data_IF_836885456531
#
_entry.id   IF_836885456531
#
_cell.length_a   1.000
_cell.length_b   1.000
_cell.length_c   1.000
_cell.angle_alpha   90.00
_cell.angle_beta   90.00
_cell.angle_gamma   90.00
#
_symmetry.space_group_name_H-M   'P 1'
#
loop_
_entity.id
_entity.type
_entity.pdbx_description
1 polymer ?
#
# COMPACT_ATOMS: atom_id res chain seq x y z
N UNK A 1 -14.96 -24.25 13.37
CA UNK A 1 -15.55 -22.62 12.69
C UNK A 1 -16.77 -23.21 11.76
N UNK A 2 -18.01 -22.38 11.87
CA UNK A 2 -19.15 -22.43 11.26
C UNK A 2 -18.46 -21.98 10.07
N UNK A 3 -19.01 -22.07 8.66
CA UNK A 3 -18.68 -21.33 7.57
C UNK A 3 -20.14 -20.20 7.84
N UNK A 4 -20.00 -19.03 8.38
CA UNK A 4 -20.69 -18.15 8.12
C UNK A 4 -20.65 -17.64 6.65
N UNK A 5 -21.90 -18.30 5.91
CA UNK A 5 -22.46 -18.08 4.72
C UNK A 5 -22.52 -16.58 4.59
N UNK A 6 -21.96 -15.72 3.32
CA UNK A 6 -21.71 -14.62 3.47
C UNK A 6 -23.50 -14.34 3.00
N UNK A 7 -24.11 -13.12 3.15
CA UNK A 7 -25.22 -12.48 3.10
C UNK A 7 -25.09 -11.92 1.26
N UNK A 8 -26.18 -11.90 0.89
CA UNK A 8 -26.50 -11.51 0.06
C UNK A 8 -25.75 -10.06 -0.43
N UNK A 9 -25.94 -9.29 0.15
CA UNK A 9 -25.58 -7.69 0.75
C UNK A 9 -24.28 -8.01 1.03
N UNK A 10 -23.04 -8.88 1.33
CA UNK A 10 -21.76 -9.25 1.13
C UNK A 10 -21.21 -9.63 -0.44
N UNK A 11 -22.23 -10.22 -1.07
CA UNK A 11 -21.82 -10.40 -2.31
C UNK A 11 -21.81 -9.08 -2.96
N UNK A 12 -23.07 -8.52 -2.80
CA UNK A 12 -23.27 -7.21 -3.89
C UNK A 12 -22.83 -5.76 -3.39
N UNK A 13 -22.30 -5.87 -2.21
CA UNK A 13 -20.63 -4.97 -1.61
C UNK A 13 -19.49 -5.36 -2.28
N UNK A 14 -19.08 -6.50 -1.94
CA UNK A 14 -18.15 -7.16 -2.78
C UNK A 14 -18.31 -7.25 -4.60
N UNK A 15 -18.91 -7.74 -5.03
CA UNK A 15 -19.40 -7.21 -6.35
C UNK A 15 -19.33 -5.87 -7.38
N UNK A 16 -19.77 -4.86 -5.84
CA UNK A 16 -19.85 -3.83 -6.40
C UNK A 16 -18.30 -3.30 -6.07
N UNK A 17 -17.64 -3.42 -5.56
CA UNK A 17 -16.18 -3.05 -5.25
C UNK A 17 -15.81 -3.21 -6.63
N UNK A 18 -15.11 -4.72 -6.65
CA UNK A 18 -14.62 -5.26 -7.80
C UNK A 18 -15.04 -4.29 -9.22
N UNK A 19 -16.22 -4.33 -9.38
CA UNK A 19 -16.90 -3.79 -10.55
C UNK A 19 -16.53 -1.85 -11.06
N UNK A 20 -16.37 -1.72 -9.35
CA UNK A 20 -16.37 -0.10 -9.75
C UNK A 20 -14.59 0.42 -9.86
N UNK A 21 -13.68 -1.06 -8.97
CA UNK A 21 -12.28 -0.35 -9.68
C UNK A 21 -12.05 -0.92 -10.55
N UNK A 22 -12.43 -2.32 -11.06
CA UNK A 22 -11.90 -2.60 -12.73
C UNK A 22 -12.95 -1.94 -13.77
N UNK A 23 -14.07 -1.32 -13.25
CA UNK A 23 -14.62 -0.48 -14.69
C UNK A 23 -14.20 0.81 -14.39
N UNK A 24 -14.10 1.53 -13.69
CA UNK A 24 -13.27 3.04 -13.59
C UNK A 24 -11.65 2.68 -14.34
N UNK A 25 -10.79 1.46 -13.88
CA UNK A 25 -9.56 1.12 -14.46
C UNK A 25 -9.68 1.26 -15.80
N UNK A 26 -11.15 0.58 -16.31
CA UNK A 26 -11.21 0.19 -18.12
C UNK A 26 -11.68 1.03 -18.78
N UNK A 27 -12.53 2.16 -18.11
CA UNK A 27 -13.40 3.58 -18.56
C UNK A 27 -12.22 4.27 -18.54
N UNK A 28 -11.18 4.66 -17.27
CA UNK A 28 -10.57 5.72 -17.90
C UNK A 28 -9.15 5.17 -18.61
N UNK A 29 -8.38 4.11 -18.51
CA UNK A 29 -7.89 3.40 -20.05
C UNK A 29 -8.37 3.55 -21.35
N UNK A 30 -9.87 3.51 -21.83
CA UNK A 30 -10.18 3.62 -22.74
C UNK A 30 -10.68 5.17 -23.30
N UNK A 31 -11.02 5.94 -22.70
CA UNK A 31 -11.06 7.08 -22.59
C UNK A 31 -9.69 7.83 -22.83
N UNK A 32 -8.42 7.37 -22.58
CA UNK A 32 -7.36 8.49 -22.30
C UNK A 32 -6.54 7.94 -23.61
N UNK A 33 -6.96 6.69 -24.60
CA UNK A 33 -5.81 5.80 -25.46
C UNK A 33 -5.25 6.69 -26.43
N UNK A 34 -6.07 7.73 -26.82
CA UNK A 34 -5.59 9.05 -27.99
C UNK A 34 -4.56 9.64 -27.81
N UNK A 35 -3.37 8.90 -28.38
CA UNK A 35 -2.00 9.37 -28.33
C UNK A 35 -1.42 9.56 -26.70
N UNK A 36 -1.38 8.18 -26.41
CA UNK A 36 -0.20 8.21 -25.00
C UNK A 36 1.49 7.91 -25.52
N UNK A 37 1.73 8.83 -24.80
CA UNK A 37 3.56 8.86 -24.99
C UNK A 37 4.11 8.09 -23.79
N UNK A 38 5.16 7.40 -23.92
CA UNK A 38 5.85 6.76 -23.23
C UNK A 38 6.22 8.21 -21.69
N UNK A 39 6.31 9.01 -21.91
CA UNK A 39 6.00 9.87 -20.41
C UNK A 39 5.15 9.89 -19.64
N UNK A 40 3.55 9.97 -20.38
CA UNK A 40 2.19 9.89 -20.53
C UNK A 40 2.11 8.73 -19.54
N UNK A 41 2.29 7.72 -20.30
CA UNK A 41 2.15 6.06 -19.48
C UNK A 41 3.16 5.55 -18.18
N UNK A 42 3.76 6.19 -18.03
CA UNK A 42 5.17 5.85 -16.70
C UNK A 42 5.23 7.24 -15.78
N UNK A 43 4.61 8.35 -16.66
CA UNK A 43 4.46 9.12 -15.78
C UNK A 43 3.51 10.26 -15.40
N UNK A 44 2.30 10.30 -16.28
CA UNK A 44 1.53 11.02 -16.21
C UNK A 44 1.82 12.08 -16.74
N UNK A 45 2.51 12.46 -17.63
CA UNK A 45 3.21 13.64 -17.90
C UNK A 45 3.69 14.77 -17.08
N UNK A 46 3.53 14.01 -15.88
CA UNK A 46 3.95 15.11 -14.47
C UNK A 46 3.02 15.60 -14.05
N UNK A 47 1.47 15.56 -14.29
CA UNK A 47 0.34 16.78 -14.44
C UNK A 47 -0.44 15.98 -13.40
N UNK A 48 -0.27 15.39 -12.50
CA UNK A 48 -0.86 15.36 -11.96
C UNK A 48 -1.39 15.96 -10.30
N UNK A 49 -2.27 15.86 -9.36
CA UNK A 49 -2.42 16.64 -8.75
C UNK A 49 -1.98 16.04 -7.43
N UNK A 50 -1.36 16.41 -6.18
CA UNK A 50 -0.88 15.76 -4.94
C UNK A 50 -1.94 14.36 -4.37
N UNK A 51 -3.20 15.44 -4.41
CA UNK A 51 -4.09 14.48 -3.65
C UNK A 51 -4.25 12.99 -4.04
N UNK A 52 -4.67 12.40 -5.24
CA UNK A 52 -4.31 11.34 -5.82
C UNK A 52 -3.25 10.56 -5.65
N UNK A 53 -2.12 11.35 -5.59
CA UNK A 53 -0.69 10.98 -5.76
C UNK A 53 -0.56 10.10 -4.03
N UNK A 54 -0.64 11.23 -2.93
CA UNK A 54 -0.56 10.35 -1.70
C UNK A 54 -1.55 9.19 -1.46
N UNK A 55 -2.91 9.47 -1.77
CA UNK A 55 -3.96 8.57 -1.38
C UNK A 55 -3.27 7.26 -2.28
N UNK A 56 -2.55 6.92 -3.31
CA UNK A 56 -2.28 6.10 -4.37
C UNK A 56 -0.64 5.43 -2.82
N UNK A 57 0.29 6.31 -2.69
CA UNK A 57 1.55 5.67 -1.93
C UNK A 57 0.64 5.53 -0.92
N UNK A 58 -0.46 5.95 -0.07
CA UNK A 58 -0.99 5.87 1.40
C UNK A 58 -1.25 4.16 0.90
N UNK A 59 -2.57 3.84 -0.55
CA UNK A 59 -2.87 2.70 -0.97
C UNK A 59 -1.91 1.54 -1.11
N UNK A 60 -0.43 1.98 -1.62
CA UNK A 60 0.70 1.32 -1.77
C UNK A 60 1.38 0.54 -0.68
N UNK A 61 1.63 1.40 0.26
CA UNK A 61 2.31 1.40 1.61
C UNK A 61 1.20 0.28 2.57
N UNK A 62 -0.23 0.25 2.16
CA UNK A 62 -1.33 -0.39 2.89
C UNK A 62 -1.35 -1.36 2.27
N UNK A 63 -0.76 -2.65 2.12
CA UNK A 63 -0.89 -4.16 1.85
C UNK A 63 -1.82 -4.97 2.81
N UNK A 64 -2.53 -6.00 2.49
CA UNK A 64 -3.37 -6.84 3.26
C UNK A 64 -2.54 -7.44 4.34
N UNK A 65 -0.97 -7.35 4.39
CA UNK A 65 -0.41 -7.95 5.14
C UNK A 65 0.03 -7.03 6.19
N UNK A 66 0.35 -5.75 6.01
CA UNK A 66 -0.10 -4.68 7.19
C UNK A 66 -1.41 -4.38 7.61
N UNK A 67 -2.38 -4.42 6.59
CA UNK A 67 -4.18 -4.55 7.22
C UNK A 67 -4.52 -5.52 8.22
N UNK A 68 -3.93 -6.76 8.07
CA UNK A 68 -4.30 -8.35 9.19
C UNK A 68 -3.02 -8.36 9.78
N UNK A 69 -1.75 -7.96 9.76
CA UNK A 69 -1.20 -8.61 10.78
C UNK A 69 -0.62 -7.49 12.26
N UNK A 70 -0.89 -6.10 11.42
CA UNK A 70 -1.32 -5.64 12.67
C UNK A 70 -1.72 -5.29 13.65
N UNK A 71 -3.08 -5.37 13.22
CA UNK A 71 -4.28 -6.14 14.49
C UNK A 71 -3.86 -7.17 14.63
N UNK A 72 -3.51 -8.21 14.37
CA UNK A 72 -3.43 -9.52 14.54
C UNK A 72 -1.87 -9.55 15.92
N UNK A 73 -1.05 -8.65 15.40
CA UNK A 73 0.17 -8.88 16.19
C UNK A 73 -0.35 -7.75 18.09
N UNK A 74 -1.00 -6.77 17.74
CA UNK A 74 -2.06 -5.72 19.09
C UNK A 74 -2.67 -6.83 19.89
N UNK A 75 -3.57 -7.70 18.76
CA UNK A 75 -4.43 -8.93 19.52
C UNK A 75 -3.52 -9.72 20.35
N UNK A 76 -2.68 -10.52 19.89
CA UNK A 76 -1.62 -11.59 20.72
C UNK A 76 -0.75 -11.38 21.36
N UNK A 77 -0.11 -9.78 20.90
CA UNK A 77 1.37 -9.48 21.95
C UNK A 77 1.01 -8.00 23.06
N UNK A 78 -0.30 -7.15 22.43
CA UNK A 78 -0.63 -6.09 22.87
C UNK A 78 -0.12 -4.58 22.12
N UNK A 79 -0.24 -3.73 22.08
CA UNK A 79 -0.22 -2.34 21.55
C UNK A 79 0.92 -1.91 21.67
N UNK A 80 2.17 -2.59 22.20
CA UNK A 80 4.02 -2.04 22.07
C UNK A 80 4.45 -2.17 20.65
N UNK A 81 3.50 -2.60 19.17
CA UNK A 81 3.60 -1.70 18.10
C UNK A 81 3.54 0.05 17.43
N UNK A 82 2.46 0.55 18.60
CA UNK A 82 2.29 1.40 18.27
C UNK A 82 3.01 2.69 17.78
N UNK A 83 4.26 2.78 18.85
CA UNK A 83 5.39 3.34 18.63
C UNK A 83 5.98 3.53 17.29
N UNK A 84 5.76 2.44 16.08
CA UNK A 84 6.28 2.67 14.80
C UNK A 84 5.39 3.67 14.47
N UNK A 85 4.15 4.34 14.66
CA UNK A 85 3.52 5.13 14.02
C UNK A 85 4.72 6.38 13.95
N UNK A 86 5.26 6.56 15.36
CA UNK A 86 6.15 7.76 15.42
C UNK A 86 7.51 7.71 14.62
N UNK A 87 8.07 6.34 14.54
CA UNK A 87 8.84 6.13 13.48
C UNK A 87 8.51 6.74 11.85
N UNK A 88 7.44 6.33 11.41
CA UNK A 88 7.01 6.44 9.89
C UNK A 88 6.57 7.98 9.90
N UNK A 89 6.80 8.90 10.89
CA UNK A 89 6.26 10.31 10.55
C UNK A 89 7.85 10.71 10.28
N UNK A 90 9.06 10.77 11.10
CA UNK A 90 10.53 10.91 10.59
C UNK A 90 10.67 10.01 9.20
N UNK A 91 10.11 8.94 8.78
CA UNK A 91 10.36 8.23 7.38
C UNK A 91 9.77 9.63 6.49
N UNK A 92 8.50 10.14 6.75
CA UNK A 92 7.60 11.22 5.94
C UNK A 92 9.00 12.19 6.18
N UNK A 93 8.91 13.02 6.95
CA UNK A 93 9.64 13.73 6.94
C UNK A 93 11.28 13.83 5.91
N UNK A 94 12.10 12.73 6.08
CA UNK A 94 13.25 12.60 5.47
C UNK A 94 12.58 12.19 3.98
N UNK A 95 11.64 12.22 3.79
CA UNK A 95 11.18 11.90 2.54
C UNK A 95 11.00 13.07 1.38
N UNK A 96 9.80 13.84 2.58
CA UNK A 96 9.82 15.28 1.82
C UNK A 96 11.08 15.95 1.93
N UNK A 97 11.70 16.21 2.53
CA UNK A 97 13.15 17.11 2.78
C UNK A 97 14.39 16.73 1.98
N UNK A 98 14.67 15.28 1.79
CA UNK A 98 15.73 14.77 1.17
C UNK A 98 15.17 13.70 -0.19
N UNK A 99 14.37 12.73 -0.08
CA UNK A 99 14.16 12.30 -1.38
C UNK A 99 13.39 12.92 -2.40
N UNK A 100 12.16 13.53 -2.01
CA UNK A 100 11.44 14.18 -3.03
C UNK A 100 12.49 15.01 -3.94
N UNK A 101 12.79 16.16 -3.21
CA UNK A 101 13.47 17.10 -3.90
C UNK A 101 14.95 16.58 -4.71
N UNK A 102 15.89 15.30 -4.28
CA UNK A 102 16.77 14.47 -4.82
C UNK A 102 16.25 14.34 -6.29
N UNK A 103 15.05 13.23 -6.31
CA UNK A 103 14.69 12.58 -7.27
C UNK A 103 13.58 13.59 -8.35
N UNK A 104 13.30 14.38 -7.65
CA UNK A 104 12.37 15.79 -8.91
C UNK A 104 13.53 16.54 -9.66
N UNK A 105 14.74 17.08 -9.00
CA UNK A 105 15.97 17.23 -9.71
C UNK A 105 16.28 16.94 -10.78
N UNK A 106 16.52 15.43 -10.68
CA UNK A 106 17.30 14.28 -11.89
C UNK A 106 16.52 14.31 -12.82
N UNK A 107 15.05 14.09 -12.32
CA UNK A 107 14.50 14.18 -13.51
C UNK A 107 14.50 12.35 -14.10
N UNK A 108 15.05 11.47 -13.56
CA UNK A 108 15.09 10.18 -14.09
C UNK A 108 13.80 9.53 -14.29
N UNK A 109 13.53 8.60 -15.17
CA UNK A 109 12.49 8.21 -15.05
C UNK A 109 12.39 6.65 -14.08
N UNK A 110 13.53 6.04 -14.50
CA UNK A 110 13.67 5.15 -12.77
C UNK A 110 14.69 5.52 -11.77
N UNK A 111 14.58 5.02 -10.34
CA UNK A 111 15.41 5.32 -9.34
C UNK A 111 16.84 4.92 -9.81
N UNK A 112 16.66 4.13 -10.39
CA UNK A 112 18.11 2.92 -10.56
C UNK A 112 19.28 4.11 -11.33
N UNK A 113 18.53 4.91 -12.45
CA UNK A 113 19.58 5.48 -13.52
C UNK A 113 20.50 6.60 -12.70
N UNK A 114 19.95 6.77 -11.30
CA UNK A 114 21.05 7.34 -10.03
C UNK A 114 22.19 6.33 -9.79
N UNK A 115 22.12 5.02 -9.94
CA UNK A 115 22.82 4.31 -9.50
C UNK A 115 24.30 4.74 -10.89
N UNK A 116 23.65 4.53 -12.19
CA UNK A 116 24.85 4.53 -13.00
C UNK A 116 25.41 5.76 -13.34
N UNK A 117 24.95 6.63 -13.00
CA UNK A 117 25.55 8.39 -12.62
C UNK A 117 26.51 8.08 -11.85
N UNK A 118 26.12 7.47 -10.46
CA UNK A 118 27.27 7.40 -9.42
C UNK A 118 28.08 6.78 -9.48
N UNK A 119 28.08 5.40 -10.15
CA UNK A 119 28.78 3.98 -10.06
C UNK A 119 28.91 3.95 -11.46
N UNK A 120 28.27 2.77 -11.99
CA UNK A 120 28.32 2.41 -13.10
C UNK A 120 26.91 1.34 -13.67
N UNK A 121 26.98 1.55 -14.85
CA UNK A 121 25.39 0.65 -15.99
C UNK A 121 25.72 -0.52 -15.89
N UNK A 122 26.72 -1.21 -14.87
CA UNK A 122 26.63 -3.09 -13.98
C UNK A 122 25.35 -2.52 -13.05
N UNK A 123 26.18 -1.81 -11.79
CA UNK A 123 25.20 -1.70 -10.75
C UNK A 123 23.79 -1.25 -11.15
N UNK A 124 23.76 -0.60 -12.01
CA UNK A 124 21.75 -0.12 -12.35
C UNK A 124 21.06 -1.68 -13.11
N UNK A 125 21.97 -2.58 -13.83
CA UNK A 125 21.20 -3.76 -14.08
C UNK A 125 21.08 -4.37 -13.23
N UNK A 126 22.42 -5.01 -12.36
CA UNK A 126 22.21 -5.63 -11.04
C UNK A 126 20.61 -5.04 -10.24
N UNK A 127 20.92 -3.58 -9.46
CA UNK A 127 19.92 -3.08 -8.84
C UNK A 127 18.07 -3.12 -9.75
N UNK A 128 18.21 -2.98 -10.52
CA UNK A 128 16.63 -2.93 -11.25
C UNK A 128 16.67 -4.51 -11.23
N UNK A 129 17.86 -5.46 -11.98
CA UNK A 129 17.08 -7.06 -11.75
C UNK A 129 16.71 -7.47 -10.83
N UNK A 130 17.66 -7.31 -9.35
CA UNK A 130 17.10 -7.69 -8.07
C UNK A 130 15.43 -7.45 -7.50
N UNK A 131 15.15 -5.56 -7.60
CA UNK A 131 13.88 -5.29 -7.46
C UNK A 131 13.14 -5.91 -8.04
N UNK A 132 13.12 -5.78 -9.46
CA UNK A 132 12.00 -6.77 -10.54
C UNK A 132 11.82 -8.08 -10.17
N UNK A 133 12.96 -8.75 -9.94
CA UNK A 133 12.56 -9.84 -9.20
C UNK A 133 11.51 -10.18 -7.83
N UNK A 134 12.30 -9.39 -6.92
CA UNK A 134 11.58 -9.36 -5.85
C UNK A 134 10.53 -8.70 -5.80
N UNK A 135 10.04 -7.85 -6.92
CA UNK A 135 8.45 -7.37 -7.02
C UNK A 135 7.82 -8.85 -7.18
N UNK A 136 8.36 -9.11 -8.53
CA UNK A 136 7.44 -10.53 -9.09
C UNK A 136 6.98 -11.15 -8.15
N UNK A 137 7.96 -11.59 -7.38
CA UNK A 137 7.64 -12.86 -5.96
C UNK A 137 6.47 -12.20 -5.35
N UNK A 138 6.67 -10.57 -5.06
CA UNK A 138 5.92 -10.30 -3.99
C UNK A 138 4.12 -10.10 -4.36
N UNK A 139 4.06 -9.85 -6.21
CA UNK A 139 3.38 -9.61 -6.16
C UNK A 139 2.08 -10.77 -6.51
N UNK A 140 3.35 -11.82 -6.60
CA UNK A 140 2.08 -13.44 -6.47
C UNK A 140 1.41 -13.47 -5.08
N UNK A 141 2.06 -12.76 -4.35
CA UNK A 141 1.45 -13.05 -2.80
C UNK A 141 0.27 -12.52 -2.80
N UNK A 142 0.54 -10.51 -3.44
CA UNK A 142 -0.52 -9.92 -3.39
C UNK A 142 -1.68 -10.02 -4.03
N UNK A 143 -1.29 -10.59 -5.17
CA UNK A 143 -3.04 -11.20 -5.77
C UNK A 143 -3.47 -12.43 -5.70
N UNK A 144 -3.16 -13.15 -4.72
CA UNK A 144 -3.57 -14.20 -3.84
C UNK A 144 -4.96 -14.12 -3.19
N UNK A 145 -4.55 -12.81 -2.22
CA UNK A 145 -5.67 -11.99 -1.33
C UNK A 145 -7.35 -11.45 -2.12
N UNK A 146 -6.91 -10.94 -3.01
CA UNK A 146 -7.95 -10.60 -3.70
C UNK A 146 -8.51 -11.84 -4.42
N UNK A 147 -7.66 -12.55 -5.15
CA UNK A 147 -8.01 -13.66 -5.78
C UNK A 147 -9.21 -14.70 -5.30
N UNK A 148 -8.49 -15.10 -3.49
CA UNK A 148 -8.95 -15.92 -2.54
C UNK A 148 -10.71 -14.95 -2.44
N UNK A 149 -10.48 -14.26 -2.36
CA UNK A 149 -12.16 -13.54 -2.01
C UNK A 149 -13.06 -13.46 -3.24
N UNK A 150 -12.65 -13.65 -4.21
CA UNK A 150 -13.09 -13.36 -5.52
C UNK A 150 -13.76 -14.81 -5.75
N UNK A 151 -12.73 -16.15 -5.46
CA UNK A 151 -13.02 -17.16 -5.87
C UNK A 151 -14.19 -18.09 -4.69
N UNK A 152 -14.14 -17.33 -3.51
CA UNK A 152 -15.28 -17.27 -2.64
C UNK A 152 -16.58 -16.63 -2.71
N UNK A 153 -16.97 -16.11 -3.98
CA UNK A 153 -18.04 -15.28 -4.30
C UNK A 153 -18.63 -15.60 -5.57
N UNK A 154 -17.54 -16.42 -6.62
CA UNK A 154 -17.93 -16.82 -7.62
C UNK A 154 -18.24 -18.18 -7.82
N UNK A 155 -17.91 -19.05 -6.68
CA UNK A 155 -17.63 -20.31 -6.41
C UNK A 155 -16.34 -21.14 -7.79
N UNK A 156 -15.51 -20.00 -8.31
CA UNK A 156 -14.55 -20.65 -9.31
C UNK A 156 -13.47 -21.60 -8.47
N UNK A 157 -12.47 -22.12 -8.62
CA UNK A 157 -11.44 -22.31 -8.49
C UNK A 157 -10.29 -21.67 -8.44
N UNK A 158 -9.46 -21.76 -7.52
CA UNK A 158 -8.82 -20.53 -6.65
C UNK A 158 -8.15 -20.17 -8.35
N UNK A 159 -7.36 -21.26 -8.54
CA UNK A 159 -6.20 -20.96 -10.09
C UNK A 159 -6.99 -20.20 -11.35
N UNK A 160 -8.63 -20.27 -11.36
CA UNK A 160 -8.99 -19.42 -12.32
C UNK A 160 -9.64 -18.19 -11.67
N UNK A 161 -9.77 -18.01 -10.73
CA UNK A 161 -9.66 -16.39 -9.94
C UNK A 161 -8.39 -15.86 -10.15
N UNK A 162 -7.52 -16.38 -9.70
CA UNK A 162 -6.53 -15.66 -9.83
C UNK A 162 -5.59 -15.29 -11.62
N UNK A 163 -6.21 -15.78 -12.41
CA UNK A 163 -6.12 -16.02 -13.45
C UNK A 163 -7.11 -14.87 -14.47
N UNK A 164 -8.36 -14.46 -13.82
CA UNK A 164 -9.22 -13.71 -14.31
C UNK A 164 -8.61 -12.08 -13.39
N UNK A 165 -8.51 -12.02 -12.27
CA UNK A 165 -8.39 -10.60 -11.75
C UNK A 165 -6.86 -10.22 -11.90
N UNK A 166 -5.95 -11.19 -12.09
CA UNK A 166 -4.60 -11.09 -12.43
C UNK A 166 -4.85 -10.38 -14.24
N UNK A 167 -5.45 -11.33 -14.52
CA UNK A 167 -5.89 -10.83 -16.64
C UNK A 167 -6.38 -9.16 -16.57
N UNK A 168 -7.23 -8.92 -15.47
CA UNK A 168 -8.17 -7.89 -15.62
C UNK A 168 -7.10 -6.84 -15.14
N UNK A 169 -6.45 -7.05 -14.38
CA UNK A 169 -5.41 -6.24 -13.65
C UNK A 169 -4.17 -5.60 -14.37
N UNK A 170 -3.83 -6.79 -15.49
CA UNK A 170 -2.98 -6.58 -16.11
C UNK A 170 -2.92 -5.90 -17.03
N UNK A 171 -4.79 -5.98 -17.68
CA UNK A 171 -4.79 -5.07 -18.96
C UNK A 171 -5.07 -3.57 -18.85
N UNK A 172 -6.00 -3.45 -17.53
CA UNK A 172 -6.54 -1.86 -17.35
C UNK A 172 -4.98 -0.88 -16.88
N UNK A 173 -3.65 -1.69 -16.43
CA UNK A 173 -2.87 -1.05 -16.03
C UNK A 173 -1.88 -1.27 -17.18
N UNK A 174 -1.75 -1.87 -17.86
CA UNK A 174 -1.06 -1.67 -19.02
C UNK A 174 -1.56 -0.78 -20.24
N UNK A 175 -2.78 -0.77 -20.71
CA UNK A 175 -3.63 0.27 -21.18
C UNK A 175 -3.54 1.74 -20.68
N UNK A 176 -4.25 1.71 -19.06
CA UNK A 176 -4.07 2.83 -18.53
C UNK A 176 -3.00 3.93 -17.91
N UNK A 177 -1.89 2.92 -17.90
CA UNK A 177 -1.01 3.66 -17.34
C UNK A 177 -0.52 4.07 -15.67
N UNK A 178 0.26 4.64 -15.24
CA UNK A 178 0.56 5.12 -13.64
C UNK A 178 -0.60 6.31 -13.79
N UNK A 179 -0.94 6.73 -14.38
CA UNK A 179 -2.06 7.72 -14.00
C UNK A 179 -3.51 7.01 -13.76
N UNK A 180 -3.91 6.15 -14.24
CA UNK A 180 -4.52 5.21 -14.04
C UNK A 180 -5.02 4.63 -13.22
N UNK A 181 -3.57 4.02 -12.65
CA UNK A 181 -3.24 2.92 -11.29
C UNK A 181 -3.80 4.31 -10.74
N UNK A 182 -3.32 5.16 -10.34
CA UNK A 182 -3.08 6.39 -8.92
C UNK A 182 -4.12 6.82 -8.80
N UNK A 183 -5.21 6.67 -9.54
CA UNK A 183 -6.42 7.10 -9.51
C UNK A 183 -7.67 6.09 -8.94
N UNK A 184 -7.35 4.76 -9.75
CA UNK A 184 -7.52 2.99 -8.88
C UNK A 184 -7.12 2.91 -7.66
N UNK A 185 -5.94 3.39 -7.18
CA UNK A 185 -5.42 3.33 -5.95
C UNK A 185 -6.30 4.06 -5.16
N UNK A 186 -6.59 5.97 -5.56
CA UNK A 186 -7.44 6.41 -4.94
C UNK A 186 -8.71 6.12 -4.35
N UNK A 187 -9.25 5.52 -5.26
CA UNK A 187 -11.03 5.49 -4.57
C UNK A 187 -10.81 4.07 -3.70
N UNK A 188 -9.88 2.82 -3.71
CA UNK A 188 -9.46 1.85 -3.51
C UNK A 188 -9.27 2.29 -2.15
N UNK A 189 -8.25 2.91 -1.30
CA UNK A 189 -8.13 3.45 0.09
C UNK A 189 -9.05 3.83 0.59
N UNK A 190 -9.62 4.71 -0.05
CA UNK A 190 -11.13 5.36 0.92
C UNK A 190 -12.19 4.39 1.07
N UNK A 191 -12.36 3.65 0.02
CA UNK A 191 -13.07 2.14 0.86
C UNK A 191 -12.42 1.43 1.28
N UNK A 192 -10.94 1.03 1.72
CA UNK A 192 -10.45 0.33 2.73
C UNK A 192 -10.84 1.37 3.83
N UNK A 193 -10.37 2.48 3.94
CA UNK A 193 -10.77 3.15 5.26
C UNK A 193 -12.10 3.35 6.01
N UNK A 194 -12.99 3.57 4.85
CA UNK A 194 -14.40 3.41 5.31
C UNK A 194 -14.89 2.18 5.94
N UNK A 195 -14.69 0.57 5.18
CA UNK A 195 -14.50 -0.17 5.98
C UNK A 195 -13.97 -0.71 6.64
N UNK A 196 -12.72 -0.05 7.11
CA UNK A 196 -11.85 0.00 8.63
C UNK A 196 -12.83 0.50 10.08
N UNK A 197 -13.30 1.41 9.48
CA UNK A 197 -14.12 2.57 10.41
C UNK A 197 -15.32 1.77 10.91
N UNK A 198 -15.88 1.50 10.00
CA UNK A 198 -17.86 0.84 10.13
C UNK A 198 -17.34 -0.49 10.55
N UNK A 199 -15.91 -1.22 10.24
CA UNK A 199 -15.77 -2.84 11.08
C UNK A 199 -14.88 -2.51 12.88
N UNK A 200 -14.39 -0.99 12.77
CA UNK A 200 -14.26 -0.78 14.03
C UNK A 200 -15.23 -0.40 15.02
N UNK A 201 -16.59 0.40 14.29
CA UNK A 201 -17.97 0.64 15.33
C UNK A 201 -18.96 -0.50 15.33
N UNK A 202 -18.83 -1.20 14.39
CA UNK A 202 -19.98 -2.85 14.58
C UNK A 202 -19.52 -3.46 15.47
N UNK A 203 -18.08 -3.94 15.13
CA UNK A 203 -17.09 -4.72 16.01
C UNK A 203 -17.00 -4.17 17.69
N UNK A 204 -17.20 -2.58 17.59
CA UNK A 204 -17.15 -2.33 19.32
C UNK A 204 -18.25 -2.06 19.84
N UNK A 205 -19.39 -2.52 18.90
CA UNK A 205 -20.87 -2.59 19.58
C UNK A 205 -21.35 -3.34 19.93
N UNK A 206 -21.07 -4.62 19.26
CA UNK A 206 -20.99 -5.93 19.71
C UNK A 206 -20.50 -6.56 20.69
N UNK A 207 -19.29 -6.03 21.48
CA UNK A 207 -18.86 -6.24 22.70
C UNK A 207 -19.53 -5.20 24.14
N UNK A 208 -19.96 -4.41 23.24
CA UNK A 208 -20.88 -3.23 24.49
C UNK A 208 -20.24 -2.00 24.67
N UNK A 209 -19.28 -1.60 23.12
CA UNK A 209 -19.01 -0.55 23.33
C UNK A 209 -17.47 -0.34 23.00
N UNK A 210 -16.84 1.05 22.77
CA UNK A 210 -15.46 1.45 22.82
C UNK A 210 -15.04 1.23 23.93
N UNK A 211 -15.82 1.75 25.41
CA UNK A 211 -15.35 1.59 26.65
C UNK A 211 -15.36 0.26 27.45
N UNK A 212 -15.99 -0.44 26.52
CA UNK A 212 -15.88 -2.16 26.96
C UNK A 212 -14.58 -2.73 26.27
N UNK A 213 -14.16 -2.14 25.58
CA UNK A 213 -13.32 -2.73 24.51
C UNK A 213 -12.35 -2.39 25.08
N UNK A 214 -11.98 -1.67 25.37
CA UNK A 214 -10.73 -0.86 26.51
C UNK A 214 -10.50 -1.24 27.79
N UNK A 215 -12.00 -1.77 28.08
CA UNK A 215 -11.27 -2.78 29.78
C UNK A 215 -11.23 -3.81 29.76
N UNK A 216 -11.36 -4.19 28.33
CA UNK A 216 -11.67 -5.49 28.07
C UNK A 216 -9.25 -5.66 27.37
N UNK A 217 -9.32 -4.54 26.82
CA UNK A 217 -7.28 -4.56 26.33
C UNK A 217 -7.17 -4.40 27.58
N UNK A 218 -7.23 -3.91 28.80
CA UNK A 218 -6.69 -3.15 30.05
C UNK A 218 -6.43 -4.72 31.00
N UNK A 219 -7.71 -5.34 30.87
CA UNK A 219 -7.62 -6.95 31.57
C UNK A 219 -6.85 -7.81 31.21
N UNK A 220 -6.76 -8.16 29.98
CA UNK A 220 -6.25 -8.53 28.93
C UNK A 220 -4.52 -7.97 29.11
N UNK A 221 -3.98 -6.84 29.54
CA UNK A 221 -2.90 -6.06 29.80
C UNK A 221 -2.31 -5.83 28.23
N UNK A 222 -3.21 -5.74 26.74
CA UNK A 222 -2.87 -4.84 25.83
C UNK A 222 -2.31 -3.93 25.70
N UNK A 223 -3.00 -3.04 26.61
CA UNK A 223 -2.42 -1.75 26.92
C UNK A 223 -1.52 -1.62 27.53
N UNK A 224 -0.28 -2.16 27.05
CA UNK A 224 0.99 -1.39 26.93
C UNK A 224 2.06 -1.17 25.69
N UNK A 225 1.98 0.23 25.31
CA UNK A 225 2.00 1.13 23.81
C UNK A 225 3.79 1.49 24.42
N UNK A 226 4.05 1.43 25.14
CA UNK A 226 5.46 2.20 25.17
C UNK A 226 6.24 1.10 26.30
N UNK A 227 7.30 0.25 25.64
CA UNK A 227 8.29 -0.09 26.66
C UNK A 227 9.47 0.47 26.87
N UNK A 228 10.24 1.27 27.63
CA UNK A 228 11.01 1.92 27.29
C UNK A 228 12.78 0.87 27.84
N UNK A 229 12.58 -0.31 27.88
CA UNK A 229 13.64 -1.81 28.47
C UNK A 229 14.34 -1.57 27.15
N UNK A 230 15.93 -1.36 27.81
CA UNK A 230 16.83 -1.55 26.80
C UNK A 230 17.59 -3.05 26.35
N UNK A 231 16.05 -4.19 26.41
CA UNK A 231 16.55 -5.36 26.57
C UNK A 231 16.45 -5.87 25.14
N UNK A 232 17.56 -6.49 24.40
CA UNK A 232 17.09 -6.66 22.83
C UNK A 232 16.31 -8.12 22.80
N UNK A 233 16.30 -8.36 23.61
CA UNK A 233 15.07 -9.85 23.52
C UNK A 233 14.03 -9.65 23.42
N UNK A 234 13.12 -8.65 23.69
CA UNK A 234 12.26 -7.93 23.95
C UNK A 234 11.63 -7.71 23.02
N UNK A 235 10.28 -8.62 22.19
CA UNK A 235 9.94 -8.63 20.97
C UNK A 235 9.59 -6.88 20.05
N UNK A 236 8.90 -6.07 20.91
CA UNK A 236 8.95 -4.72 20.58
C UNK A 236 8.97 -3.62 21.69
N UNK A 237 10.25 -2.91 21.82
CA UNK A 237 10.54 -2.01 22.84
C UNK A 237 10.41 -0.61 21.96
N UNK A 238 10.59 0.77 22.50
CA UNK A 238 10.25 2.04 21.88
C UNK A 238 11.76 2.25 21.24
N UNK A 239 13.04 1.65 21.64
CA UNK A 239 13.94 1.52 21.06
C UNK A 239 14.36 0.66 19.69
N UNK A 240 13.40 -0.28 19.91
CA UNK A 240 13.53 -0.96 18.40
C UNK A 240 12.63 -1.12 17.52
N UNK A 241 11.24 -0.63 18.13
CA UNK A 241 10.31 -0.38 17.51
C UNK A 241 10.84 1.26 16.56
N UNK A 242 11.17 2.10 17.10
CA UNK A 242 11.11 3.78 16.26
C UNK A 242 12.58 3.59 15.36
N UNK A 243 13.53 3.67 15.78
CA UNK A 243 14.83 3.50 14.69
C UNK A 243 14.78 2.31 13.80
N UNK A 244 13.90 1.13 13.90
CA UNK A 244 13.79 0.13 13.10
C UNK A 244 12.99 0.52 12.19
N UNK A 245 11.66 0.73 12.80
CA UNK A 245 10.68 1.49 11.51
C UNK A 245 11.40 2.85 10.17
N UNK A 246 12.24 3.57 11.17
CA UNK A 246 12.63 4.44 10.57
C UNK A 246 13.98 3.94 9.35
N UNK A 247 14.60 3.13 9.78
CA UNK A 247 15.79 2.47 8.86
C UNK A 247 14.74 2.19 7.61
N UNK A 248 14.24 0.74 8.12
CA UNK A 248 13.80 -0.09 7.20
C UNK A 248 13.11 0.53 6.40
N UNK A 249 11.82 1.78 6.39
CA UNK A 249 10.75 2.64 5.79
C UNK A 249 11.46 3.58 4.60
N UNK A 250 12.83 3.80 5.36
CA UNK A 250 13.36 4.93 4.64
C UNK A 250 14.39 4.16 3.34
N UNK A 251 14.63 3.03 3.92
CA UNK A 251 15.48 1.90 2.98
C UNK A 251 14.88 1.57 1.52
N UNK A 252 13.21 1.48 1.69
CA UNK A 252 11.96 1.10 0.93
C UNK A 252 12.02 2.22 -0.07
N UNK A 253 11.34 3.51 0.90
CA UNK A 253 11.27 4.80 -0.09
C UNK A 253 12.67 5.19 -0.65
N UNK A 254 13.71 4.78 -0.62
CA UNK A 254 15.01 4.99 -1.42
C UNK A 254 15.05 4.00 -2.98
N UNK A 255 14.75 2.77 -2.17
CA UNK A 255 15.19 2.19 -3.62
C UNK A 255 13.60 1.33 -4.25
N UNK A 256 12.62 1.70 -3.63
CA UNK A 256 11.36 1.12 -4.31
C UNK A 256 10.78 2.13 -5.40
N UNK A 257 11.17 1.68 -6.84
CA UNK A 257 10.93 2.19 -8.10
C UNK A 257 9.16 2.81 -7.93
N UNK A 258 8.36 1.81 -7.60
CA UNK A 258 6.96 2.45 -7.73
C UNK A 258 6.63 3.44 -6.49
N UNK A 259 7.22 3.78 -5.91
CA UNK A 259 6.92 4.98 -4.72
C UNK A 259 7.76 5.80 -5.52
N UNK A 260 8.83 6.02 -5.96
CA UNK A 260 9.70 7.16 -6.62
C UNK A 260 8.99 7.60 -8.05
N UNK A 261 8.37 6.53 -8.39
CA UNK A 261 7.70 6.76 -9.79
C UNK A 261 6.61 8.08 -9.45
N UNK A 262 5.88 7.58 -8.21
CA UNK A 262 4.68 8.38 -8.19
C UNK A 262 5.06 9.63 -7.77
N UNK A 263 6.35 10.10 -7.00
CA UNK A 263 6.51 11.23 -6.96
C UNK A 263 7.04 12.18 -8.36
N UNK A 264 7.33 11.25 -8.95
CA UNK A 264 7.90 12.12 -10.53
C UNK A 264 6.46 12.21 -11.19
N UNK A 265 5.30 11.98 -10.64
CA UNK A 265 4.05 12.53 -11.68
C UNK A 265 3.30 13.36 -10.91
N UNK A 266 4.17 14.24 -10.22
CA UNK A 266 3.40 15.51 -10.39
C UNK A 266 4.52 16.89 -10.04
N UNK A 267 4.06 17.87 -10.98
CA UNK A 267 5.18 18.96 -11.46
C UNK A 267 5.55 19.40 -10.73
N UNK A 268 5.19 20.38 -9.46
CA UNK A 268 6.10 20.85 -8.55
C UNK A 268 6.29 20.08 -6.90
N UNK A 269 7.74 20.16 -7.02
CA UNK A 269 8.04 19.90 -5.88
C UNK A 269 7.42 19.97 -4.50
N UNK A 270 7.11 21.53 -4.13
CA UNK A 270 6.49 21.59 -3.18
C UNK A 270 4.96 20.37 -2.80
N UNK A 271 4.46 21.06 -3.93
CA UNK A 271 3.24 19.42 -4.13
C UNK A 271 3.36 18.62 -4.15
N UNK A 272 4.69 17.65 -4.63
CA UNK A 272 5.02 16.33 -4.37
C UNK A 272 5.65 16.23 -2.66
N UNK A 273 6.12 17.05 -1.84
CA UNK A 273 6.48 17.11 -0.52
C UNK A 273 5.49 17.29 0.76
N UNK A 274 4.04 17.50 -0.11
CA UNK A 274 2.76 17.72 0.67
C UNK A 274 2.11 16.14 1.02
#
# INVERSE_FOLDING_TARGET
MNKTELQWADYLVFGLSLVLTAGVGLFLSLYKRKNSSPEELLLASRSMHFLPVCLSLLASLLNATLLLGIPAEIFYYGAGLVPITIGSNFVGLFAALVIVPTFHKMKFTSAYEYLEKRYHYSVRIIGSSIFSISLFLFLAVVLYGPSLAFSQVTSLSIPVAVGVTGGICTIYTMLGGIKTVIWTDSIQIVIIFIGLIVLAGVGSNKVGGFGAVWQLAKDHNRISFFDWNWDPRIRSTVWSTIPGQWVNYTGILISNQMIIQRYLTVSKVRDAQM
#
